data_IF_165880982920
#
_entry.id   IF_165880982920
#
_cell.length_a   1.000
_cell.length_b   1.000
_cell.length_c   1.000
_cell.angle_alpha   90.00
_cell.angle_beta   90.00
_cell.angle_gamma   90.00
#
_symmetry.space_group_name_H-M   'P 1'
#
loop_
_entity.id
_entity.type
_entity.pdbx_description
1 polymer ?
#
# COMPACT_ATOMS: atom_id res chain seq x y z
N UNK A 1 3.86 2.52 20.80
CA UNK A 1 3.01 3.23 20.63
C UNK A 1 2.05 2.64 20.50
N UNK A 2 0.82 2.87 20.92
CA UNK A 2 -0.63 2.56 20.91
C UNK A 2 -1.32 3.11 20.25
N UNK A 3 -0.90 4.13 19.67
CA UNK A 3 -1.86 5.03 18.00
C UNK A 3 -0.63 5.67 17.42
N UNK A 4 -0.77 6.45 16.49
CA UNK A 4 -0.03 6.70 15.60
C UNK A 4 -1.18 7.90 14.54
N UNK A 5 -1.05 9.05 13.65
CA UNK A 5 -1.83 9.34 12.81
C UNK A 5 -0.92 9.42 11.41
N UNK A 6 -1.26 10.07 10.66
CA UNK A 6 -0.27 10.66 9.04
C UNK A 6 0.82 11.51 10.08
N UNK A 7 0.53 12.27 10.63
CA UNK A 7 1.54 13.27 10.85
C UNK A 7 2.41 12.83 11.97
N UNK A 8 2.14 11.96 12.72
CA UNK A 8 3.46 11.47 13.62
C UNK A 8 3.93 9.84 13.30
N UNK A 9 3.60 9.68 12.04
CA UNK A 9 4.11 8.32 11.42
C UNK A 9 5.89 8.81 11.42
N UNK A 10 6.06 7.63 11.58
CA UNK A 10 8.13 7.60 11.78
C UNK A 10 8.51 7.58 10.19
N UNK A 11 8.01 6.78 9.43
CA UNK A 11 8.58 6.69 8.22
C UNK A 11 7.74 7.31 6.92
N UNK A 12 8.39 7.85 6.05
CA UNK A 12 7.47 8.51 4.77
C UNK A 12 8.34 7.80 3.63
N UNK A 13 7.37 7.22 2.27
CA UNK A 13 7.49 6.74 1.37
C UNK A 13 6.75 7.51 0.55
N UNK A 14 7.56 8.47 -0.17
CA UNK A 14 6.96 9.24 -0.99
C UNK A 14 7.38 9.39 -2.31
N UNK A 15 6.79 9.30 -3.58
CA UNK A 15 6.90 9.69 -4.51
C UNK A 15 6.25 10.28 -5.68
N UNK A 16 5.97 10.57 -7.16
CA UNK A 16 4.84 11.46 -7.88
C UNK A 16 4.00 10.51 -7.64
N UNK A 17 2.93 11.38 -7.37
CA UNK A 17 1.17 10.40 -7.11
C UNK A 17 1.01 9.72 -5.92
N UNK A 18 2.25 9.65 -4.84
CA UNK A 18 2.29 8.64 -4.26
C UNK A 18 2.36 9.25 -2.79
N UNK A 19 1.83 9.45 -1.72
CA UNK A 19 2.70 9.83 -0.61
C UNK A 19 2.04 8.44 0.67
N UNK A 20 3.11 8.08 1.21
CA UNK A 20 3.08 6.62 1.95
C UNK A 20 3.36 7.10 3.82
N UNK A 21 2.69 7.04 4.73
CA UNK A 21 3.05 7.10 5.91
C UNK A 21 3.12 6.18 6.53
N UNK A 22 3.85 5.46 6.97
CA UNK A 22 4.38 4.14 7.93
C UNK A 22 5.11 4.22 9.40
N UNK A 23 4.22 3.35 10.14
CA UNK A 23 4.54 3.05 11.59
C UNK A 23 4.04 1.64 11.72
N UNK A 24 5.15 1.04 12.69
CA UNK A 24 5.00 -0.17 13.26
C UNK A 24 4.41 -0.33 14.35
N UNK A 25 3.32 -0.58 14.54
CA UNK A 25 2.39 -0.81 15.80
C UNK A 25 2.83 -1.87 17.06
N UNK A 26 2.60 -1.67 18.35
CA UNK A 26 2.83 -3.06 19.44
C UNK A 26 1.48 -3.86 18.39
N UNK A 27 2.08 -5.45 19.02
CA UNK A 27 1.30 -6.51 18.86
C UNK A 27 1.59 -7.13 17.34
N UNK A 28 2.54 -6.50 16.48
CA UNK A 28 2.91 -7.18 15.62
C UNK A 28 2.16 -6.71 14.30
N UNK A 29 1.17 -5.52 14.18
CA UNK A 29 0.94 -5.11 13.27
C UNK A 29 1.39 -3.69 13.08
N UNK A 30 1.72 -3.21 11.50
CA UNK A 30 1.94 -1.91 10.73
C UNK A 30 0.53 -1.88 10.92
N UNK A 31 0.85 0.43 10.74
CA UNK A 31 -0.63 0.93 9.78
C UNK A 31 0.30 1.81 9.10
N UNK A 32 -0.51 1.98 7.73
CA UNK A 32 0.05 2.33 6.45
C UNK A 32 -1.07 3.77 6.20
N UNK A 33 -0.72 4.80 6.16
CA UNK A 33 -1.35 6.18 5.51
C UNK A 33 -1.28 6.69 3.94
N UNK A 34 -2.38 6.03 3.40
CA UNK A 34 -1.71 6.67 1.91
C UNK A 34 -2.51 7.54 1.23
N UNK A 35 -2.10 8.44 0.20
CA UNK A 35 -2.71 9.31 -0.32
C UNK A 35 -2.30 9.39 -1.96
N UNK A 36 -2.89 9.04 -3.08
CA UNK A 36 -3.08 9.36 -3.90
C UNK A 36 -3.71 10.37 -5.00
N UNK A 37 -2.66 11.00 -5.44
CA UNK A 37 -2.47 12.19 -6.10
C UNK A 37 -2.89 12.13 -7.61
N UNK A 38 -2.67 10.83 -8.51
CA UNK A 38 -2.25 10.36 -9.55
C UNK A 38 -2.61 8.75 -9.65
N UNK A 39 -3.71 8.93 -11.19
CA UNK A 39 -3.61 7.41 -11.40
C UNK A 39 -2.74 6.83 -11.29
N UNK A 40 -2.66 5.28 -11.22
CA UNK A 40 -1.25 4.65 -11.51
C UNK A 40 -1.63 3.07 -10.95
N UNK A 41 -1.07 2.39 -11.97
CA UNK A 41 -0.93 1.06 -11.57
C UNK A 41 0.42 0.36 -11.32
N UNK A 42 0.55 0.25 -10.20
CA UNK A 42 1.83 -0.48 -9.83
C UNK A 42 2.39 -1.49 -9.23
N UNK A 43 2.05 -2.53 -10.37
CA UNK A 43 1.99 -3.94 -10.82
C UNK A 43 3.34 -4.36 -10.69
N UNK A 44 4.31 -2.97 -11.40
CA UNK A 44 6.04 -3.47 -12.06
C UNK A 44 6.50 -2.96 -10.29
N UNK A 45 6.26 -2.50 -9.38
CA UNK A 45 6.65 -2.21 -7.92
C UNK A 45 7.11 -3.49 -7.22
N UNK A 46 5.98 -4.81 -7.48
CA UNK A 46 5.71 -5.67 -6.55
C UNK A 46 6.55 -7.10 -7.53
N UNK A 47 7.34 -7.10 -8.65
CA UNK A 47 8.51 -7.76 -9.58
C UNK A 47 9.05 -8.45 -8.31
N UNK A 48 9.65 -9.70 -8.34
CA UNK A 48 9.97 -10.39 -7.44
C UNK A 48 9.99 -10.80 -6.21
N UNK A 49 8.46 -10.52 -5.95
CA UNK A 49 7.56 -11.25 -5.06
C UNK A 49 6.58 -12.26 -5.67
N UNK A 50 6.34 -13.33 -5.16
CA UNK A 50 5.96 -14.73 -5.47
C UNK A 50 4.56 -14.12 -6.36
N UNK A 51 4.56 -14.65 -7.72
CA UNK A 51 4.01 -14.54 -8.79
C UNK A 51 3.70 -12.75 -9.13
N UNK A 52 4.88 -12.19 -9.17
CA UNK A 52 5.04 -10.79 -9.10
C UNK A 52 3.93 -10.05 -8.83
N UNK A 53 3.58 -10.06 -7.36
CA UNK A 53 2.52 -10.12 -6.72
C UNK A 53 2.33 -9.30 -5.29
N UNK A 54 1.86 -8.19 -5.07
CA UNK A 54 2.03 -8.37 -2.77
C UNK A 54 1.26 -9.39 -2.29
N UNK A 55 1.92 -10.20 -1.36
CA UNK A 55 1.73 -10.76 -0.92
C UNK A 55 1.58 -10.86 0.51
N UNK A 56 1.29 -9.29 1.14
CA UNK A 56 0.33 -8.89 2.18
C UNK A 56 -0.78 -8.62 2.48
N UNK A 57 -1.28 -9.14 3.37
CA UNK A 57 -3.08 -9.32 3.30
C UNK A 57 -3.07 -7.77 4.30
N UNK A 58 -4.20 -6.93 3.99
CA UNK A 58 -4.19 -5.42 4.12
C UNK A 58 -5.85 -5.69 4.90
N UNK A 59 -5.99 -5.10 6.01
CA UNK A 59 -7.19 -4.75 5.98
C UNK A 59 -7.22 -3.22 6.55
N UNK A 60 -8.62 -2.49 6.03
CA UNK A 60 -8.25 -1.05 5.36
C UNK A 60 -9.57 -0.43 5.32
N UNK A 61 -9.01 1.03 5.22
CA UNK A 61 -10.31 1.63 5.36
C UNK A 61 -10.30 2.82 4.86
N UNK A 62 -11.00 3.28 3.34
CA UNK A 62 -11.15 4.13 2.11
C UNK A 62 -11.70 5.04 2.86
N UNK A 63 -10.60 6.82 3.02
CA UNK A 63 -11.58 7.68 3.40
C UNK A 63 -12.37 8.66 2.33
N UNK A 64 -11.60 8.82 1.02
CA UNK A 64 -12.08 9.45 0.35
C UNK A 64 -11.51 8.89 -1.25
N UNK A 65 -12.11 9.04 -2.24
CA UNK A 65 -11.78 8.25 -3.28
C UNK A 65 -12.16 7.21 -3.47
N UNK A 66 -11.78 6.58 -4.25
CA UNK A 66 -11.30 4.82 -4.54
C UNK A 66 -10.04 3.78 -4.71
N UNK A 67 -10.24 2.91 -4.57
CA UNK A 67 -8.26 1.94 -4.79
C UNK A 67 -9.32 0.45 -5.51
N UNK A 68 -8.53 0.15 -6.47
CA UNK A 68 -8.55 -1.09 -7.16
C UNK A 68 -7.39 -1.97 -6.62
N UNK A 69 -7.94 -3.06 -6.50
CA UNK A 69 -7.16 -4.46 -6.07
C UNK A 69 -6.68 -5.45 -7.32
N UNK A 70 -6.20 -5.89 -8.09
CA UNK A 70 -6.23 -6.42 -8.68
C UNK A 70 -5.48 -7.95 -8.47
N UNK A 71 -6.56 -9.31 -8.90
CA UNK A 71 -5.94 -10.60 -8.32
C UNK A 71 -5.78 -11.44 -9.80
N UNK A 72 -5.43 -12.51 -9.60
CA UNK A 72 -5.31 -13.41 -10.33
C UNK A 72 -6.24 -13.80 -11.48
N UNK A 73 -7.82 -14.04 -11.11
CA UNK A 73 -8.98 -13.85 -11.15
C UNK A 73 -9.66 -12.97 -11.41
N UNK A 74 -9.21 -11.92 -10.69
CA UNK A 74 -10.75 -10.78 -10.76
C UNK A 74 -10.36 -9.70 -10.55
N UNK A 75 -10.51 -8.39 -10.20
CA UNK A 75 -10.83 -7.18 -9.86
C UNK A 75 -11.57 -6.63 -8.76
N UNK A 76 -11.03 -5.95 -7.73
CA UNK A 76 -12.18 -5.68 -6.38
C UNK A 76 -11.67 -4.00 -6.42
N UNK A 77 -12.70 -3.29 -6.48
CA UNK A 77 -12.40 -1.65 -6.21
C UNK A 77 -13.41 -1.31 -4.86
N UNK A 78 -13.14 -0.41 -3.75
CA UNK A 78 -13.29 -0.13 -2.52
C UNK A 78 -13.49 1.21 -2.80
N UNK A 79 -14.40 1.96 -2.04
CA UNK A 79 -14.93 3.45 -2.39
C UNK A 79 -15.04 4.09 -1.31
N UNK A 80 -14.86 5.21 -0.65
CA UNK A 80 -15.12 6.11 0.54
C UNK A 80 -16.43 5.67 1.36
N UNK A 81 -16.01 4.99 2.32
CA UNK A 81 -16.43 4.34 3.49
C UNK A 81 -16.23 2.93 3.44
N UNK A 82 -16.06 2.47 2.68
CA UNK A 82 -15.52 1.14 2.65
C UNK A 82 -14.37 0.32 3.53
N UNK A 83 -14.80 -0.38 4.49
CA UNK A 83 -14.11 -1.56 5.10
C UNK A 83 -13.58 -2.42 3.96
N UNK A 84 -12.58 -2.74 4.42
CA UNK A 84 -11.73 -4.14 3.15
C UNK A 84 -11.15 -5.01 3.75
N UNK A 85 -10.85 -6.42 3.66
CA UNK A 85 -9.99 -6.87 3.24
C UNK A 85 -9.19 -7.44 2.33
N UNK A 86 -8.25 -7.57 1.99
CA UNK A 86 -7.23 -8.12 0.99
C UNK A 86 -6.56 -8.40 1.08
N UNK A 87 -6.79 -10.08 0.44
CA UNK A 87 -5.91 -11.44 0.72
C UNK A 87 -4.78 -11.13 -0.14
N UNK A 88 -3.55 -11.83 0.06
CA UNK A 88 -2.31 -12.14 -0.69
C UNK A 88 -2.67 -12.17 -2.17
N UNK A 89 -1.26 -11.82 -2.90
CA UNK A 89 -1.93 -11.98 -4.17
C UNK A 89 -2.38 -10.89 -5.18
N UNK A 90 -1.79 -9.73 -4.75
CA UNK A 90 -2.68 -8.52 -5.29
C UNK A 90 -1.76 -7.54 -5.72
N UNK A 91 -2.49 -6.87 -7.00
CA UNK A 91 -1.58 -5.71 -7.37
C UNK A 91 -2.60 -4.15 -7.34
N UNK A 92 -2.10 -3.21 -6.74
CA UNK A 92 -2.97 -1.72 -6.46
C UNK A 92 -3.25 -1.39 -7.81
N UNK A 93 -4.04 -0.34 -7.90
CA UNK A 93 -4.28 0.67 -8.92
C UNK A 93 -4.59 1.91 -8.56
N UNK A 94 -3.93 2.68 -7.95
CA UNK A 94 -4.35 4.02 -7.76
C UNK A 94 -5.53 4.49 -8.42
N UNK A 95 -6.22 5.62 -8.10
CA UNK A 95 -7.03 6.60 -8.65
C UNK A 95 -6.77 7.69 -7.38
N UNK A 96 -6.43 8.91 -8.65
CA UNK A 96 -6.55 10.27 -8.33
C UNK A 96 -7.44 10.61 -7.08
N UNK A 97 -7.27 11.39 -6.23
CA UNK A 97 -8.10 11.59 -5.15
C UNK A 97 -8.49 10.78 -3.67
N UNK A 98 -7.57 9.41 -3.72
CA UNK A 98 -7.59 8.35 -3.06
C UNK A 98 -7.27 8.65 -1.86
N UNK A 99 -7.89 8.60 -0.64
CA UNK A 99 -6.82 8.56 0.76
C UNK A 99 -7.51 7.34 1.64
N UNK A 100 -6.59 6.54 2.14
CA UNK A 100 -6.88 4.89 2.68
C UNK A 100 -5.94 4.75 3.98
N UNK A 101 -6.38 4.23 4.73
CA UNK A 101 -5.50 3.41 5.83
C UNK A 101 -5.73 1.92 5.95
N UNK A 102 -4.14 1.03 6.15
CA UNK A 102 -4.18 -0.03 6.09
C UNK A 102 -3.53 -0.34 6.60
N UNK A 103 -4.15 -1.62 8.02
CA UNK A 103 -3.24 -2.47 8.54
C UNK A 103 -2.76 -3.65 8.73
N UNK A 104 -1.57 -4.16 8.50
CA UNK A 104 -0.72 -5.01 8.15
C UNK A 104 0.39 -6.04 9.03
N UNK A 105 0.64 -6.97 8.95
CA UNK A 105 1.16 -7.87 9.82
C UNK A 105 2.85 -7.25 9.67
N UNK A 106 3.79 -6.81 10.49
CA UNK A 106 4.57 -5.92 10.48
C UNK A 106 5.84 -6.97 10.01
N UNK A 107 5.74 -8.47 10.13
CA UNK A 107 6.54 -9.04 9.23
C UNK A 107 6.71 -8.99 7.88
N UNK A 108 5.44 -9.57 7.42
CA UNK A 108 5.22 -9.75 6.19
C UNK A 108 5.97 -8.64 5.63
N UNK A 109 5.37 -7.47 6.17
CA UNK A 109 5.45 -5.81 5.62
C UNK A 109 6.85 -5.55 5.42
N UNK A 110 7.80 -5.94 6.46
CA UNK A 110 9.25 -6.01 6.25
C UNK A 110 9.72 -6.56 5.54
N UNK A 111 9.28 -8.07 4.63
CA UNK A 111 9.75 -8.72 3.45
C UNK A 111 8.94 -8.07 2.14
N UNK A 112 8.36 -7.30 2.46
CA UNK A 112 7.67 -6.68 1.10
C UNK A 112 8.29 -5.15 0.70
N UNK A 113 8.53 -4.53 1.58
CA UNK A 113 8.97 -2.73 1.49
C UNK A 113 10.44 -2.52 0.47
N UNK A 114 11.49 -4.18 0.90
CA UNK A 114 12.76 -3.51 0.63
C UNK A 114 12.39 -3.88 -1.20
N UNK A 115 11.16 -5.29 -1.03
CA UNK A 115 11.44 -5.29 -3.02
C UNK A 115 10.66 -4.35 -3.87
N UNK A 116 9.70 -3.25 -3.14
CA UNK A 116 9.23 -2.50 -3.72
C UNK A 116 9.98 -1.25 -3.45
N UNK A 117 10.90 -0.95 -2.91
CA UNK A 117 12.03 0.66 -3.14
C UNK A 117 13.16 -0.13 -4.32
N UNK A 118 13.26 -1.63 -4.13
CA UNK A 118 14.07 -1.70 -4.98
C UNK A 118 14.05 -1.28 -6.72
N UNK A 119 12.43 -1.77 -6.60
CA UNK A 119 11.56 -1.88 -8.17
C UNK A 119 11.40 -0.15 -7.76
N UNK A 120 10.89 0.40 -6.98
CA UNK A 120 10.93 2.19 -7.14
C UNK A 120 12.07 2.50 -7.69
N UNK A 121 13.37 2.30 -7.01
CA UNK A 121 14.68 2.96 -8.15
C UNK A 121 15.13 2.45 -9.46
N UNK A 122 14.86 1.21 -9.28
CA UNK A 122 14.95 0.82 -10.92
C UNK A 122 14.43 1.47 -11.95
N UNK A 123 12.60 1.93 -11.39
CA UNK A 123 12.04 2.45 -12.41
C UNK A 123 12.17 3.99 -12.48
N UNK A 124 12.53 4.61 -12.37
CA UNK A 124 12.96 6.14 -12.35
C UNK A 124 13.33 6.78 -11.71
N UNK A 125 13.93 6.44 -10.24
CA UNK A 125 14.76 7.55 -9.22
C UNK A 125 15.66 7.42 -9.11
N UNK A 126 16.25 6.48 -10.47
CA UNK A 126 17.58 7.16 -10.84
C UNK A 126 17.93 8.57 -11.45
N UNK A 127 16.87 8.93 -11.36
CA UNK A 127 16.98 10.53 -12.12
C UNK A 127 17.48 11.65 -11.49
#
# INVERSE_FOLDING_TARGET
MPKVSRATASETIAMEGLDVRLENLEGGYSVCFESHTADADLADLFRGLPDDRCQLPRWGYVLTGRVTFRFADREETYEAGDAYYVPPGHTPVHHAGAELVEFSPTDVLGETIPVVMQNLQAAGAAV
#
